data_IF_636800848660
#
_entry.id   IF_636800848660
#
_cell.length_a   1.000
_cell.length_b   1.000
_cell.length_c   1.000
_cell.angle_alpha   90.00
_cell.angle_beta   90.00
_cell.angle_gamma   90.00
#
_symmetry.space_group_name_H-M   'P 1'
#
loop_
_entity.id
_entity.type
_entity.pdbx_description
1 polymer ?
#
# COMPACT_ATOMS: atom_id res chain seq x y z
N UNK A 1 13.04 26.16 13.82
CA UNK A 1 14.23 25.48 14.73
C UNK A 1 14.46 23.80 13.64
N UNK A 2 15.51 23.97 13.18
CA UNK A 2 15.91 22.36 12.69
C UNK A 2 16.41 21.37 13.53
N UNK A 3 14.83 20.85 13.53
CA UNK A 3 15.01 19.26 14.46
C UNK A 3 15.71 18.27 14.46
N UNK A 4 16.50 18.64 13.25
CA UNK A 4 17.26 17.43 12.97
C UNK A 4 19.10 17.52 13.17
N UNK A 5 19.61 17.55 14.31
CA UNK A 5 20.39 17.87 15.08
C UNK A 5 21.26 16.80 15.02
N UNK A 6 22.38 16.64 14.71
CA UNK A 6 23.05 15.15 14.84
C UNK A 6 23.05 14.34 16.49
N UNK A 7 22.89 15.36 17.74
CA UNK A 7 22.76 14.60 18.68
C UNK A 7 21.58 14.28 18.61
N UNK A 8 20.45 14.71 18.14
CA UNK A 8 19.12 13.93 18.20
C UNK A 8 19.04 13.05 17.65
N UNK A 9 19.45 12.64 16.10
CA UNK A 9 19.35 11.62 15.59
C UNK A 9 20.49 10.26 16.07
N UNK A 10 20.84 10.72 16.75
CA UNK A 10 22.12 9.50 17.97
C UNK A 10 21.31 8.99 19.07
N UNK A 11 20.06 9.77 19.62
CA UNK A 11 19.46 9.53 20.80
C UNK A 11 17.95 9.05 20.22
N UNK A 12 17.47 9.34 19.11
CA UNK A 12 15.98 9.25 18.88
C UNK A 12 16.29 7.30 18.45
N UNK A 13 14.97 7.34 19.15
CA UNK A 13 14.63 5.62 18.67
C UNK A 13 13.77 5.44 17.72
N UNK A 14 14.36 4.24 16.73
CA UNK A 14 13.51 3.72 15.81
C UNK A 14 12.41 3.10 16.10
N UNK A 15 10.72 3.80 15.88
CA UNK A 15 10.13 2.95 16.22
C UNK A 15 9.15 2.77 14.60
N UNK A 16 9.23 1.63 14.29
CA UNK A 16 8.41 1.07 13.12
C UNK A 16 9.13 0.85 11.53
N UNK A 17 10.63 0.48 11.65
CA UNK A 17 11.21 0.15 10.07
C UNK A 17 12.11 -0.78 10.53
N UNK A 18 11.68 -1.96 10.59
CA UNK A 18 12.61 -3.20 10.75
C UNK A 18 14.03 -3.82 9.91
N UNK A 19 13.76 -2.82 8.59
CA UNK A 19 14.44 -3.56 7.34
C UNK A 19 16.11 -3.10 7.31
N UNK A 20 15.91 -1.79 7.73
CA UNK A 20 17.68 -1.57 7.83
C UNK A 20 18.33 -1.45 8.95
N UNK A 21 19.02 -2.04 9.69
CA UNK A 21 19.24 -2.48 10.84
C UNK A 21 20.60 -1.42 10.94
N UNK A 22 20.36 -0.36 10.88
CA UNK A 22 21.49 0.67 11.09
C UNK A 22 22.38 0.64 12.52
N UNK A 23 23.43 0.62 12.31
CA UNK A 23 23.84 0.75 13.83
C UNK A 23 24.46 1.71 14.20
N UNK A 24 24.11 2.25 15.53
CA UNK A 24 23.92 3.11 15.91
C UNK A 24 25.32 4.33 15.56
N UNK A 25 26.24 3.70 15.22
CA UNK A 25 27.50 3.98 15.12
C UNK A 25 27.69 4.83 13.63
N UNK A 26 26.66 4.33 13.00
CA UNK A 26 26.98 4.24 11.42
C UNK A 26 25.90 5.54 11.03
N UNK A 27 25.03 6.01 12.17
CA UNK A 27 23.99 7.08 12.03
C UNK A 27 24.68 8.39 11.61
N UNK A 28 25.81 8.55 11.85
CA UNK A 28 27.10 10.04 11.82
C UNK A 28 27.03 9.94 10.28
N UNK A 29 27.57 9.04 9.12
CA UNK A 29 27.41 8.98 8.12
C UNK A 29 26.15 9.21 7.28
N UNK A 30 24.85 8.61 7.47
CA UNK A 30 23.54 8.67 6.93
C UNK A 30 23.23 10.21 7.64
N UNK A 31 23.49 10.81 8.70
CA UNK A 31 23.42 11.99 8.96
C UNK A 31 24.15 13.22 7.15
N UNK A 32 25.49 12.82 7.73
CA UNK A 32 25.95 13.39 6.81
C UNK A 32 25.86 13.15 5.18
N UNK A 33 25.23 12.19 4.92
CA UNK A 33 24.79 12.43 3.62
C UNK A 33 23.35 12.86 3.40
N UNK A 34 22.67 12.80 4.20
CA UNK A 34 21.76 13.98 4.31
C UNK A 34 21.76 15.03 4.71
N UNK A 35 22.63 15.57 5.22
CA UNK A 35 23.11 17.25 4.70
C UNK A 35 23.34 17.46 3.70
N UNK A 36 25.07 16.37 3.02
CA UNK A 36 25.13 17.05 1.93
C UNK A 36 23.99 16.35 0.53
N UNK A 37 23.01 15.97 0.82
CA UNK A 37 21.68 15.43 0.10
C UNK A 37 20.90 16.70 0.12
N UNK A 38 20.89 17.60 1.31
CA UNK A 38 19.92 18.72 1.10
C UNK A 38 21.12 20.12 0.48
N UNK A 39 21.92 20.62 0.79
CA UNK A 39 23.27 20.83 0.07
C UNK A 39 22.87 20.78 -1.48
N UNK A 40 22.96 19.64 -2.00
CA UNK A 40 22.86 19.56 -3.73
C UNK A 40 21.36 19.90 -4.18
N UNK A 41 20.61 19.31 -3.13
CA UNK A 41 18.89 19.57 -3.86
C UNK A 41 18.73 21.40 -3.50
N UNK A 42 19.13 21.87 -2.46
CA UNK A 42 18.97 23.35 -2.47
C UNK A 42 19.49 24.04 -3.62
N UNK A 43 20.92 23.65 -4.10
CA UNK A 43 21.98 24.06 -5.41
C UNK A 43 20.53 24.18 -6.33
N UNK A 44 20.60 22.98 -6.86
CA UNK A 44 19.75 22.64 -8.04
C UNK A 44 18.35 23.67 -7.92
N UNK A 45 17.70 24.20 -6.32
CA UNK A 45 16.55 24.94 -7.15
C UNK A 45 15.55 24.36 -5.64
N UNK A 46 15.52 23.15 -5.78
CA UNK A 46 14.62 22.29 -4.79
C UNK A 46 14.72 22.47 -3.67
N UNK A 47 14.05 23.57 -2.34
CA UNK A 47 13.79 23.80 -1.27
C UNK A 47 13.77 22.36 -0.35
N UNK A 48 12.72 21.53 -0.83
CA UNK A 48 11.65 20.62 -0.06
C UNK A 48 11.71 19.65 -1.44
N UNK A 49 11.61 18.40 -0.80
CA UNK A 49 11.20 17.41 -1.58
C UNK A 49 9.78 16.74 -1.07
N UNK A 50 9.18 15.42 -1.49
CA UNK A 50 8.29 14.97 -1.13
C UNK A 50 8.07 14.61 -0.04
N UNK A 51 9.09 13.81 0.70
CA UNK A 51 8.70 13.41 2.54
C UNK A 51 9.06 14.63 3.62
N UNK A 52 9.62 15.84 2.93
CA UNK A 52 9.83 17.06 3.72
C UNK A 52 8.54 18.03 3.88
N UNK A 53 7.53 17.80 2.84
CA UNK A 53 6.66 18.42 2.63
C UNK A 53 5.67 19.01 4.19
N UNK A 54 5.39 17.74 4.37
CA UNK A 54 4.32 17.67 5.48
C UNK A 54 5.01 18.69 6.70
N UNK A 55 5.86 18.39 7.02
CA UNK A 55 7.17 18.88 8.26
C UNK A 55 7.42 20.65 7.63
N UNK A 56 7.73 20.40 6.66
CA UNK A 56 7.62 22.39 6.38
C UNK A 56 6.40 23.25 6.39
N UNK A 57 5.26 22.61 5.66
CA UNK A 57 3.94 22.74 5.78
C UNK A 57 3.64 23.31 7.87
N UNK A 58 3.63 22.02 8.36
CA UNK A 58 3.08 21.85 9.81
C UNK A 58 4.32 23.37 10.68
N UNK A 59 5.92 23.41 9.82
CA UNK A 59 6.64 24.62 10.86
C UNK A 59 6.04 25.92 10.01
N UNK A 60 5.68 25.93 9.27
CA UNK A 60 5.31 27.71 8.64
C UNK A 60 3.52 27.92 9.52
N UNK A 61 2.94 26.88 9.77
CA UNK A 61 1.85 27.41 10.31
C UNK A 61 1.67 27.52 11.49
N UNK A 62 2.78 26.46 12.04
CA UNK A 62 3.48 27.08 13.84
C UNK A 62 4.04 28.91 14.17
N UNK A 63 4.18 29.37 12.77
CA UNK A 63 4.47 30.51 12.79
C UNK A 63 3.33 31.14 12.42
N UNK A 64 2.20 31.04 11.31
CA UNK A 64 1.35 32.16 10.79
C UNK A 64 0.24 31.82 11.62
N UNK A 65 0.17 32.91 12.37
CA UNK A 65 -0.99 33.53 13.41
C UNK A 65 -1.96 33.75 12.36
N UNK A 66 -2.54 33.80 11.17
CA UNK A 66 -3.72 33.50 10.54
C UNK A 66 -4.44 32.85 10.86
N UNK A 67 -6.07 33.43 10.77
CA UNK A 67 -7.07 32.70 11.08
C UNK A 67 -6.95 31.52 9.76
N UNK A 68 -7.25 30.10 10.70
CA UNK A 68 -7.24 29.24 9.64
C UNK A 68 -8.67 28.81 8.47
N UNK A 69 -8.52 28.43 7.32
CA UNK A 69 -9.16 28.35 6.44
C UNK A 69 -10.27 27.41 6.72
N UNK A 70 -9.73 25.80 6.80
CA UNK A 70 -10.14 24.76 6.92
C UNK A 70 -11.19 24.16 8.04
N UNK A 71 -12.37 24.40 8.22
CA UNK A 71 -13.29 24.28 9.51
C UNK A 71 -13.45 22.73 8.88
N UNK A 72 -13.45 21.86 8.16
CA UNK A 72 -13.40 20.39 8.27
C UNK A 72 -12.25 19.74 7.16
N UNK A 73 -11.90 19.03 8.06
CA UNK A 73 -10.47 18.05 6.87
C UNK A 73 -11.48 16.56 6.98
N UNK A 74 -11.16 15.41 5.98
CA UNK A 74 -11.61 14.40 5.63
C UNK A 74 -10.48 13.43 5.11
N UNK A 75 -9.97 12.71 5.64
CA UNK A 75 -8.58 11.79 5.13
C UNK A 75 -9.33 11.06 5.43
N UNK A 76 -9.32 10.66 3.83
CA UNK A 76 -9.47 8.86 3.27
C UNK A 76 -8.26 8.16 3.12
N UNK A 77 -8.36 6.91 3.29
CA UNK A 77 -7.31 5.79 3.19
C UNK A 77 -6.19 6.33 4.41
N UNK A 78 -6.04 6.90 5.35
CA UNK A 78 -5.54 7.38 6.30
C UNK A 78 -4.14 6.77 6.64
N UNK A 79 -4.60 5.21 6.87
CA UNK A 79 -2.86 4.41 6.67
C UNK A 79 -2.34 4.55 6.21
N UNK A 80 -2.25 5.31 4.58
CA UNK A 80 -1.28 5.46 3.63
C UNK A 80 -0.59 6.77 4.71
N UNK A 81 -0.96 7.81 5.63
CA UNK A 81 -0.53 8.84 5.82
C UNK A 81 1.07 8.51 7.06
N UNK A 82 1.96 9.69 6.95
CA UNK A 82 2.83 9.43 8.02
C UNK A 82 2.14 10.29 9.27
N UNK A 83 2.32 10.14 10.34
CA UNK A 83 2.24 10.91 11.36
C UNK A 83 2.67 12.42 11.18
N UNK A 84 3.95 12.71 10.75
CA UNK A 84 3.57 14.33 10.23
C UNK A 84 2.81 15.04 9.24
N UNK A 85 2.53 13.84 8.29
CA UNK A 85 1.11 14.35 7.73
C UNK A 85 0.15 14.64 8.40
N UNK A 86 -0.43 13.73 9.15
CA UNK A 86 -1.35 14.08 10.04
C UNK A 86 -1.03 15.07 10.55
N UNK A 87 -0.40 15.73 11.70
CA UNK A 87 0.25 16.36 12.32
C UNK A 87 -0.01 17.83 11.90
N UNK A 88 0.52 17.79 10.53
CA UNK A 88 0.39 19.18 9.39
C UNK A 88 -0.87 19.52 8.86
N UNK A 89 -1.61 18.42 8.63
CA UNK A 89 -3.54 18.69 8.90
C UNK A 89 -3.78 18.86 9.56
N UNK A 90 -4.09 18.68 11.19
CA UNK A 90 -4.67 19.12 12.20
C UNK A 90 -4.48 20.25 12.14
N UNK A 91 -2.98 20.83 12.25
CA UNK A 91 -2.58 22.09 12.57
C UNK A 91 -3.39 23.16 11.61
N UNK A 92 -3.92 22.88 10.34
CA UNK A 92 -4.42 23.38 9.42
C UNK A 92 -5.83 23.73 10.03
N UNK A 93 -6.70 23.33 10.64
CA UNK A 93 -8.00 23.08 11.10
C UNK A 93 -7.90 24.59 11.90
N UNK A 94 -9.26 24.81 11.86
CA UNK A 94 -9.84 25.91 12.28
C UNK A 94 -10.37 25.61 13.90
N UNK A 95 -10.19 26.59 14.92
CA UNK A 95 -9.82 26.59 16.46
C UNK A 95 -11.52 25.69 16.85
N UNK A 96 -12.47 25.96 15.74
CA UNK A 96 -13.86 25.19 15.84
C UNK A 96 -14.26 24.00 14.88
N UNK A 97 -13.17 23.75 14.17
CA UNK A 97 -13.33 22.71 12.70
C UNK A 97 -12.97 21.26 13.67
N UNK A 98 -13.22 20.60 12.64
CA UNK A 98 -13.41 18.75 13.06
C UNK A 98 -12.20 18.26 11.60
N UNK A 99 -11.14 17.01 12.53
CA UNK A 99 -10.68 16.36 11.65
C UNK A 99 -11.48 14.85 11.43
N UNK A 100 -11.81 14.58 10.67
CA UNK A 100 -12.13 13.26 10.60
C UNK A 100 -10.78 12.45 9.73
N UNK A 101 -10.66 11.48 10.25
CA UNK A 101 -9.58 10.24 9.71
C UNK A 101 -10.47 8.67 9.54
N UNK A 102 -10.43 8.42 8.53
CA UNK A 102 -10.75 6.78 7.95
C UNK A 102 -9.91 5.87 7.47
N UNK A 103 -9.68 5.00 7.93
CA UNK A 103 -9.05 4.11 7.40
C UNK A 103 -9.29 2.39 8.15
N UNK A 104 -8.22 1.80 7.10
CA UNK A 104 -8.62 0.02 7.54
C UNK A 104 -6.85 -0.34 8.47
N UNK A 105 -7.94 -0.08 10.01
CA UNK A 105 -6.53 -1.00 10.78
C UNK A 105 -6.11 -2.18 10.67
N UNK A 106 -6.71 -2.78 9.83
CA UNK A 106 -5.86 -4.51 9.40
C UNK A 106 -4.88 -4.16 8.76
N UNK A 107 -4.80 -2.96 7.66
CA UNK A 107 -3.90 -2.37 7.01
C UNK A 107 -2.67 -1.81 7.62
N UNK A 108 -2.91 -1.27 8.80
CA UNK A 108 -2.05 -0.62 9.35
C UNK A 108 -1.26 -1.70 10.27
N UNK A 109 -1.31 -2.90 10.76
CA UNK A 109 -0.59 -4.55 10.76
C UNK A 109 0.54 -4.31 9.64
N UNK A 110 0.49 -4.00 8.60
CA UNK A 110 1.23 -3.99 7.71
C UNK A 110 2.58 -2.81 7.54
N UNK A 111 2.36 -1.54 8.05
CA UNK A 111 3.11 -0.61 8.32
C UNK A 111 2.91 0.08 9.25
N UNK A 112 4.28 -0.14 10.21
CA UNK A 112 4.64 0.66 11.25
C UNK A 112 3.54 0.94 12.51
N UNK A 113 3.15 0.50 13.45
CA UNK A 113 2.82 0.95 14.28
C UNK A 113 2.79 2.43 14.96
N UNK A 114 2.61 3.16 14.33
CA UNK A 114 2.46 5.03 14.84
C UNK A 114 1.29 4.91 15.65
N UNK A 115 1.29 5.18 16.71
CA UNK A 115 0.08 5.99 17.78
C UNK A 115 -0.54 6.65 17.20
N UNK A 116 -1.49 7.04 16.31
CA UNK A 116 -2.16 8.44 15.85
C UNK A 116 -2.60 9.15 16.94
N UNK A 117 -2.47 8.78 18.10
CA UNK A 117 -2.60 9.24 19.57
C UNK A 117 -1.46 10.39 19.78
N UNK A 118 -0.17 10.25 19.02
CA UNK A 118 0.84 10.75 19.37
C UNK A 118 1.06 12.66 18.55
N UNK A 119 -0.14 11.75 17.48
CA UNK A 119 0.02 13.14 16.27
C UNK A 119 -0.78 13.63 16.43
N UNK A 120 -0.97 14.70 17.38
CA UNK A 120 -1.94 15.75 18.22
C UNK A 120 -3.39 15.71 17.50
N UNK A 121 -3.73 14.55 17.48
CA UNK A 121 -5.51 14.13 17.16
C UNK A 121 -6.12 14.13 18.59
N UNK A 122 -7.05 14.72 18.58
CA UNK A 122 -7.93 14.80 20.22
C UNK A 122 -8.83 13.78 19.42
N UNK A 123 -8.92 12.62 19.62
CA UNK A 123 -9.90 11.43 19.14
C UNK A 123 -11.56 11.48 20.24
N UNK A 124 -12.52 12.37 19.69
CA UNK A 124 -13.38 12.18 20.47
C UNK A 124 -14.60 11.06 20.44
N UNK A 125 -14.21 10.52 19.25
CA UNK A 125 -14.99 9.60 18.56
C UNK A 125 -14.89 8.63 17.73
N UNK A 126 -14.84 7.31 18.00
CA UNK A 126 -14.58 6.40 17.14
C UNK A 126 -15.60 5.66 16.59
N UNK A 127 -15.76 5.37 15.56
CA UNK A 127 -16.67 4.57 14.53
C UNK A 127 -16.03 3.61 14.26
N UNK A 128 -16.81 2.35 14.01
CA UNK A 128 -16.49 1.19 13.60
C UNK A 128 -17.45 0.43 12.35
N UNK A 129 -16.83 -0.17 11.79
CA UNK A 129 -18.14 -0.29 10.35
C UNK A 129 -17.64 -2.12 10.11
N UNK A 130 -17.58 -2.97 10.91
CA UNK A 130 -17.63 -3.84 11.00
C UNK A 130 -18.32 -5.16 10.03
N UNK A 131 -18.91 -4.57 9.18
CA UNK A 131 -19.87 -5.07 8.03
C UNK A 131 -19.42 -4.80 6.73
N UNK A 132 -19.10 -6.11 5.70
CA UNK A 132 -18.42 -5.56 4.39
C UNK A 132 -19.94 -5.87 3.33
N UNK A 133 -20.27 -5.25 2.97
CA UNK A 133 -21.07 -4.97 1.77
C UNK A 133 -20.45 -4.89 0.24
N UNK A 134 -19.32 -5.03 0.60
CA UNK A 134 -18.53 -4.68 -0.82
C UNK A 134 -18.06 -5.69 -1.76
N UNK A 135 -17.87 -6.94 -0.81
CA UNK A 135 -16.66 -8.01 -1.39
C UNK A 135 -17.90 -9.08 -1.23
N UNK A 136 -18.17 -9.98 -1.61
CA UNK A 136 -19.29 -11.79 -1.42
C UNK A 136 -18.51 -12.46 -0.33
N UNK A 137 -18.95 -13.08 0.28
CA UNK A 137 -18.79 -13.79 1.41
C UNK A 137 -17.60 -14.62 0.68
N UNK A 138 -17.14 -15.40 -0.63
CA UNK A 138 -16.59 -16.08 -1.07
C UNK A 138 -14.97 -15.50 -1.53
N UNK A 139 -15.31 -14.54 -1.77
CA UNK A 139 -13.93 -13.26 -2.01
C UNK A 139 -12.89 -13.44 -1.34
N UNK A 140 -13.55 -12.87 0.01
CA UNK A 140 -13.01 -12.44 1.45
C UNK A 140 -12.88 -13.81 1.78
N UNK A 141 -13.43 -14.94 2.07
CA UNK A 141 -12.55 -16.31 2.49
C UNK A 141 -11.82 -17.06 1.56
N UNK A 142 -11.91 -16.37 0.24
CA UNK A 142 -10.67 -16.70 -0.60
C UNK A 142 -8.94 -15.91 -0.33
N UNK A 143 -9.14 -14.78 0.08
CA UNK A 143 -8.13 -13.16 0.17
C UNK A 143 -8.13 -14.21 1.86
N UNK A 144 -8.75 -14.28 2.65
CA UNK A 144 -8.31 -14.91 3.73
C UNK A 144 -7.66 -16.55 3.74
N UNK A 145 -7.76 -17.07 3.13
CA UNK A 145 -6.87 -18.88 2.60
C UNK A 145 -5.79 -18.22 2.49
N UNK A 146 -4.93 -17.30 1.12
CA UNK A 146 -4.24 -16.37 0.78
C UNK A 146 -3.36 -16.27 2.09
N UNK A 147 -3.92 -14.90 2.75
CA UNK A 147 -3.08 -14.50 3.87
C UNK A 147 -2.48 -15.86 5.50
N UNK A 148 -3.41 -17.47 4.83
CA UNK A 148 -3.00 -18.53 5.35
C UNK A 148 -1.87 -18.78 5.27
N UNK A 149 -1.60 -18.75 4.12
CA UNK A 149 -0.25 -19.70 3.87
C UNK A 149 1.11 -19.51 4.18
N UNK A 150 1.53 -20.46 4.19
CA UNK A 150 3.02 -20.32 4.98
C UNK A 150 3.87 -19.48 5.16
N UNK A 151 3.93 -18.05 3.98
CA UNK A 151 4.68 -16.57 4.42
C UNK A 151 3.89 -15.73 5.40
N UNK A 152 2.60 -16.11 5.59
CA UNK A 152 2.01 -15.09 6.60
C UNK A 152 1.15 -15.75 8.04
N UNK A 153 2.41 -16.77 8.88
CA UNK A 153 1.65 -16.87 10.33
C UNK A 153 2.56 -16.00 11.05
N UNK A 154 2.29 -15.26 12.27
CA UNK A 154 1.38 -15.02 13.17
C UNK A 154 1.61 -13.69 13.86
N UNK A 155 0.42 -12.97 13.73
CA UNK A 155 0.20 -12.26 14.59
C UNK A 155 -1.50 -12.52 14.71
N UNK A 156 -1.88 -12.51 15.89
CA UNK A 156 -3.61 -12.42 16.45
C UNK A 156 -4.05 -11.23 16.15
N UNK A 157 -4.29 -10.42 15.41
CA UNK A 157 -5.04 -9.27 15.13
C UNK A 157 -5.50 -9.26 13.81
N UNK A 158 -5.92 -10.39 13.13
CA UNK A 158 -6.90 -10.41 12.02
C UNK A 158 -8.29 -9.96 12.38
N UNK A 159 -8.31 -8.94 12.72
CA UNK A 159 -10.21 -8.53 12.44
C UNK A 159 -10.50 -9.05 12.00
N UNK A 160 -11.78 -10.27 12.44
CA UNK A 160 -12.94 -11.28 11.89
C UNK A 160 -13.93 -9.98 11.52
N UNK A 161 -14.08 -10.04 10.02
CA UNK A 161 -14.82 -8.94 9.44
C UNK A 161 -16.09 -9.78 9.62
N UNK A 162 -16.99 -9.24 10.73
CA UNK A 162 -17.79 -9.79 10.83
C UNK A 162 -19.18 -10.07 9.58
N UNK A 163 -19.70 -10.86 9.61
CA UNK A 163 -21.13 -11.35 9.30
C UNK A 163 -20.96 -10.72 8.28
N UNK A 164 -21.14 -11.80 6.86
CA UNK A 164 -20.98 -11.73 5.47
C UNK A 164 -22.41 -11.88 4.67
N UNK A 165 -22.54 -11.01 3.96
CA UNK A 165 -24.19 -11.03 3.65
C UNK A 165 -24.75 -11.99 2.28
N UNK A 166 -23.76 -11.60 1.52
CA UNK A 166 -24.01 -12.28 0.29
C UNK A 166 -22.78 -13.85 0.08
N UNK A 167 -23.64 -14.66 -0.67
CA UNK A 167 -22.74 -16.10 -1.09
C UNK A 167 -22.97 -15.91 -2.98
N UNK A 168 -21.66 -14.89 -3.00
CA UNK A 168 -20.97 -14.81 -4.71
C UNK A 168 -20.50 -15.84 -5.19
N UNK A 169 -20.10 -16.05 -6.57
CA UNK A 169 -19.92 -17.01 -7.18
C UNK A 169 -17.97 -17.01 -6.52
N UNK A 170 -17.77 -19.13 -6.31
CA UNK A 170 -16.44 -18.95 -5.80
C UNK A 170 -15.37 -18.41 -7.14
N UNK A 171 -14.37 -17.26 -6.64
CA UNK A 171 -13.35 -17.45 -7.66
C UNK A 171 -12.58 -18.82 -8.22
N UNK A 172 -12.39 -18.51 -9.13
CA UNK A 172 -11.99 -19.75 -10.15
C UNK A 172 -10.78 -19.92 -10.59
N UNK A 173 -9.84 -21.01 -9.94
CA UNK A 173 -8.22 -21.00 -10.33
C UNK A 173 -8.42 -22.10 -11.60
N UNK A 174 -7.62 -21.25 -12.51
CA UNK A 174 -7.55 -22.29 -13.88
C UNK A 174 -5.96 -22.55 -14.10
N UNK A 175 -5.55 -23.71 -14.28
CA UNK A 175 -4.52 -24.35 -14.53
C UNK A 175 -3.71 -24.45 -16.13
N UNK A 176 -2.92 -23.69 -16.62
CA UNK A 176 -2.47 -24.01 -18.11
C UNK A 176 -0.87 -24.72 -17.95
N UNK A 177 -0.67 -25.51 -19.03
CA UNK A 177 0.34 -25.89 -19.09
C UNK A 177 1.56 -25.23 -19.99
N UNK A 178 0.86 -24.22 -20.68
CA UNK A 178 1.76 -23.20 -20.77
C UNK A 178 1.55 -21.75 -20.82
N UNK A 179 2.19 -20.90 -20.59
CA UNK A 179 1.82 -19.18 -20.13
C UNK A 179 1.11 -18.81 -21.34
N UNK A 180 1.33 -19.18 -22.54
CA UNK A 180 1.40 -18.54 -23.65
C UNK A 180 -0.87 -18.57 -23.77
N UNK A 181 -0.94 -20.06 -23.35
CA UNK A 181 -2.09 -20.80 -23.01
C UNK A 181 -3.21 -19.58 -22.21
N UNK A 182 -2.49 -18.95 -20.91
CA UNK A 182 -3.07 -18.14 -20.00
C UNK A 182 -3.26 -17.26 -20.66
N UNK A 183 -2.40 -16.39 -20.79
CA UNK A 183 -2.32 -14.93 -21.84
C UNK A 183 -3.67 -15.23 -22.49
N UNK A 184 -3.39 -15.84 -23.83
CA UNK A 184 -4.65 -16.11 -24.99
C UNK A 184 -6.28 -16.31 -24.24
N UNK A 185 -6.29 -16.73 -22.97
CA UNK A 185 -7.23 -17.27 -22.34
C UNK A 185 -7.96 -16.29 -21.61
N UNK A 186 -7.35 -15.27 -20.98
CA UNK A 186 -7.08 -14.42 -20.41
C UNK A 186 -7.79 -13.34 -21.56
N UNK A 187 -7.24 -12.92 -22.24
CA UNK A 187 -7.21 -11.84 -23.17
C UNK A 187 -8.33 -12.30 -23.98
N UNK A 188 -8.79 -13.68 -24.13
CA UNK A 188 -10.11 -13.58 -24.96
C UNK A 188 -11.55 -13.45 -24.21
N UNK A 189 -11.11 -13.68 -22.38
CA UNK A 189 -12.02 -13.91 -21.92
C UNK A 189 -12.44 -12.55 -20.94
N UNK A 190 -11.45 -11.69 -20.66
CA UNK A 190 -11.62 -10.21 -21.11
C UNK A 190 -12.04 -9.68 -21.90
N UNK A 191 -11.80 -9.69 -23.05
CA UNK A 191 -12.63 -9.07 -23.99
C UNK A 191 -14.05 -9.24 -24.34
N UNK A 192 -14.67 -10.49 -23.97
CA UNK A 192 -15.73 -10.73 -24.39
C UNK A 192 -16.81 -10.36 -23.32
N UNK A 193 -16.13 -10.21 -21.94
CA UNK A 193 -16.68 -9.71 -20.33
C UNK A 193 -16.93 -8.63 -20.71
N UNK A 194 -15.64 -7.68 -20.63
CA UNK A 194 -15.70 -6.19 -21.04
C UNK A 194 -16.27 -5.44 -21.63
N UNK A 195 -17.11 -6.38 -22.47
CA UNK A 195 -18.83 -5.69 -23.41
C UNK A 195 -19.26 -5.19 -22.29
N UNK A 196 -19.81 -6.09 -21.49
CA UNK A 196 -20.81 -6.44 -20.69
C UNK A 196 -20.84 -5.65 -19.19
N UNK A 197 -19.60 -5.74 -18.93
CA UNK A 197 -19.39 -5.17 -17.62
C UNK A 197 -17.99 -4.56 -17.06
N UNK A 198 -17.59 -4.14 -16.23
CA UNK A 198 -16.13 -3.85 -15.86
C UNK A 198 -15.23 -4.92 -16.46
N UNK A 199 -14.24 -4.96 -16.40
CA UNK A 199 -12.97 -6.02 -16.62
C UNK A 199 -11.83 -5.65 -16.02
N UNK A 200 -10.73 -5.84 -15.20
CA UNK A 200 -9.47 -5.47 -15.25
C UNK A 200 -8.83 -6.96 -15.00
N UNK A 201 -7.45 -6.91 -15.88
CA UNK A 201 -5.94 -7.45 -15.54
C UNK A 201 -4.98 -7.54 -14.45
N UNK A 202 -5.32 -7.93 -13.55
CA UNK A 202 -4.33 -7.11 -12.28
C UNK A 202 -2.55 -7.65 -12.51
N UNK A 203 -1.61 -7.28 -13.36
CA UNK A 203 -0.21 -7.55 -12.93
C UNK A 203 0.55 -7.46 -12.69
N UNK A 204 1.62 -7.77 -11.97
CA UNK A 204 2.37 -7.87 -11.25
C UNK A 204 3.45 -6.83 -11.27
N UNK A 205 3.86 -6.26 -12.27
CA UNK A 205 4.40 -5.07 -12.63
C UNK A 205 4.28 -4.68 -14.38
N UNK A 206 4.79 -3.80 -14.63
CA UNK A 206 4.91 -3.13 -15.70
C UNK A 206 4.74 -4.07 -16.76
N UNK A 207 6.18 -4.90 -16.67
CA UNK A 207 6.43 -5.72 -17.90
C UNK A 207 5.11 -6.85 -18.62
N UNK A 208 5.08 -7.09 -17.72
CA UNK A 208 3.69 -7.95 -17.74
C UNK A 208 2.28 -7.42 -18.05
N UNK A 209 2.39 -5.40 -17.67
CA UNK A 209 1.61 -5.01 -18.56
C UNK A 209 1.71 -5.03 -20.28
N UNK A 210 3.06 -4.57 -20.27
CA UNK A 210 3.69 -4.81 -21.89
C UNK A 210 2.97 -6.21 -22.68
N UNK A 211 3.22 -7.20 -22.12
CA UNK A 211 2.68 -8.43 -22.93
C UNK A 211 1.62 -8.07 -23.19
N UNK A 212 0.00 -7.88 -22.32
CA UNK A 212 -1.11 -7.93 -22.61
C UNK A 212 -1.64 -6.93 -23.46
N UNK A 213 -1.20 -5.49 -23.42
CA UNK A 213 -1.61 -4.44 -24.00
C UNK A 213 -1.80 -5.07 -25.27
N UNK A 214 -0.42 -5.15 -25.89
CA UNK A 214 -0.54 -5.73 -27.49
C UNK A 214 -1.55 -6.46 -28.08
N UNK A 215 -1.27 -7.97 -27.26
CA UNK A 215 -2.52 -8.52 -27.37
C UNK A 215 -4.02 -8.24 -27.29
N UNK A 216 -4.39 -7.11 -26.35
CA UNK A 216 -5.30 -6.86 -26.36
C UNK A 216 -5.94 -5.92 -27.80
N UNK A 217 -5.07 -5.28 -27.76
CA UNK A 217 -4.90 -4.42 -29.43
C UNK A 217 -5.12 -5.19 -30.84
N UNK A 218 -4.50 -6.04 -30.77
CA UNK A 218 -4.36 -6.88 -31.66
C UNK A 218 -5.41 -7.81 -32.17
N UNK A 219 -6.59 -8.32 -30.34
CA UNK A 219 -8.11 -8.67 -30.81
C UNK A 219 -8.97 -7.45 -31.12
N UNK A 220 -8.66 -6.04 -31.60
CA UNK A 220 -9.75 -5.19 -31.45
C UNK A 220 -10.07 -4.81 -30.02
N UNK A 221 -9.58 -4.98 -28.99
CA UNK A 221 -9.64 -4.32 -27.82
C UNK A 221 -8.96 -3.17 -27.51
N UNK A 222 -9.68 -1.91 -27.55
CA UNK A 222 -8.70 -0.73 -26.75
C UNK A 222 -8.81 -0.74 -24.91
N UNK A 223 -7.95 -1.89 -24.40
CA UNK A 223 -7.80 -1.65 -22.91
C UNK A 223 -7.20 -0.62 -22.74
N UNK A 224 -7.38 -0.26 -21.66
CA UNK A 224 -7.32 1.07 -20.84
C UNK A 224 -5.72 0.86 -19.70
N UNK A 225 -4.73 0.84 -20.06
CA UNK A 225 -3.60 0.85 -18.37
C UNK A 225 -3.91 1.96 -17.41
N UNK A 226 -4.43 1.89 -16.33
CA UNK A 226 -4.81 2.96 -15.16
C UNK A 226 -3.67 3.27 -14.11
N UNK A 227 -3.05 3.98 -14.64
CA UNK A 227 -1.42 5.11 -14.00
C UNK A 227 -1.74 5.72 -13.16
N UNK A 228 -0.58 6.76 -12.91
CA UNK A 228 -0.91 8.23 -11.91
C UNK A 228 -1.87 8.94 -12.86
N UNK A 229 -1.68 8.39 -13.95
CA UNK A 229 -2.23 10.11 -15.34
C UNK A 229 -3.87 9.69 -16.22
N UNK A 230 -3.98 8.20 -16.02
CA UNK A 230 -5.29 7.88 -16.53
C UNK A 230 -5.88 6.80 -15.24
N UNK A 231 -7.01 7.45 -14.60
CA UNK A 231 -7.71 6.73 -13.34
C UNK A 231 -8.63 5.54 -14.49
N UNK A 232 -8.66 4.61 -13.41
CA UNK A 232 -9.87 3.80 -14.37
C UNK A 232 -11.37 3.69 -13.91
N UNK A 233 -11.44 3.35 -14.39
CA UNK A 233 -13.39 4.20 -14.16
C UNK A 233 -14.68 2.70 -13.89
N UNK A 234 -14.34 2.16 -12.88
CA UNK A 234 -15.55 0.89 -12.58
C UNK A 234 -16.74 0.96 -13.33
N UNK A 235 -17.08 1.91 -13.64
CA UNK A 235 -18.76 1.72 -14.06
C UNK A 235 -18.25 2.00 -15.90
N UNK A 236 -17.47 1.86 -16.20
CA UNK A 236 -17.62 1.73 -18.08
C UNK A 236 -17.35 0.49 -17.83
N UNK A 237 -18.25 -0.42 -19.34
CA UNK A 237 -17.98 -1.23 -20.06
C UNK A 237 -16.80 -1.43 -20.38
N UNK A 238 -15.51 -1.77 -19.94
CA UNK A 238 -14.40 -1.62 -20.56
C UNK A 238 -13.22 -2.78 -20.28
N UNK A 239 -12.56 -3.17 -20.78
CA UNK A 239 -10.97 -3.30 -20.43
C UNK A 239 -10.02 -2.69 -19.53
N UNK A 240 -9.53 -3.06 -18.51
CA UNK A 240 -8.38 -2.17 -18.02
C UNK A 240 -7.45 -3.14 -17.91
N UNK A 241 -5.82 -2.84 -17.64
CA UNK A 241 -5.20 -3.00 -17.01
C UNK A 241 -4.42 -2.38 -16.32
N UNK A 242 -3.62 -2.93 -14.82
CA UNK A 242 -3.30 -2.47 -13.89
C UNK A 242 -2.29 -3.32 -13.16
N UNK A 243 -1.58 -2.32 -12.22
CA UNK A 243 -0.32 -3.15 -11.45
C UNK A 243 -1.08 -3.03 -9.84
N UNK A 244 -1.20 -4.32 -9.21
CA UNK A 244 -1.43 -4.19 -7.75
C UNK A 244 -1.28 -3.03 -6.91
N UNK A 245 -0.75 -1.97 -7.10
CA UNK A 245 -0.44 -0.84 -6.38
C UNK A 245 -1.46 0.35 -7.16
N UNK A 246 -1.51 0.29 -8.47
CA UNK A 246 -2.66 1.15 -8.61
C UNK A 246 -3.45 0.75 -8.73
N UNK A 247 -4.25 -0.46 -8.36
CA UNK A 247 -5.96 -1.03 -8.05
C UNK A 247 -6.22 -0.91 -7.34
N UNK A 248 -5.26 -0.44 -5.94
CA UNK A 248 -6.12 -0.08 -4.56
C UNK A 248 -7.14 1.01 -4.56
N UNK A 249 -7.91 1.03 -3.79
CA UNK A 249 -9.06 2.03 -4.40
C UNK A 249 -10.13 1.97 -5.18
N UNK A 250 -10.09 0.73 -6.33
CA UNK A 250 -10.67 1.14 -7.42
C UNK A 250 -11.60 -0.62 -7.16
N UNK A 251 -12.83 -0.30 -7.67
CA UNK A 251 -13.79 -1.74 -8.09
C UNK A 251 -13.70 -1.82 -9.22
N UNK A 252 -14.04 -3.44 -9.82
CA UNK A 252 -14.34 -3.63 -11.33
C UNK A 252 -15.47 -4.66 -10.94
N UNK A 253 -16.29 -5.02 -12.15
CA UNK A 253 -17.18 -6.34 -11.95
C UNK A 253 -15.90 -7.74 -11.87
N UNK A 254 -15.34 -7.48 -12.92
CA UNK A 254 -14.37 -8.99 -13.36
C UNK A 254 -13.26 -8.62 -13.31
N UNK A 255 -11.83 -9.76 -12.15
CA UNK A 255 -11.16 -9.65 -11.94
C UNK A 255 -10.36 -10.86 -12.48
N UNK A 256 -9.12 -10.35 -13.27
CA UNK A 256 -8.15 -11.45 -13.73
C UNK A 256 -7.01 -11.06 -12.99
N UNK A 257 -6.14 -12.22 -12.57
CA UNK A 257 -4.92 -12.56 -11.90
C UNK A 257 -4.32 -13.31 -12.14
N UNK A 258 -3.13 -12.87 -13.60
CA UNK A 258 -2.32 -13.96 -14.35
C UNK A 258 -0.93 -14.09 -13.57
N UNK A 259 -0.81 -14.96 -13.60
CA UNK A 259 0.85 -15.46 -13.19
C UNK A 259 0.59 -15.91 -11.79
N UNK A 260 -0.37 -16.63 -11.05
CA UNK A 260 -0.37 -17.42 -9.98
C UNK A 260 0.79 -18.14 -9.50
N UNK A 261 2.21 -18.27 -9.94
CA UNK A 261 2.65 -18.72 -9.38
C UNK A 261 3.51 -18.31 -8.34
N UNK A 262 4.65 -19.06 -7.59
CA UNK A 262 5.30 -18.95 -6.31
C UNK A 262 6.32 -17.96 -6.40
N UNK A 263 7.20 -17.74 -7.65
CA UNK A 263 8.19 -16.32 -7.75
C UNK A 263 7.00 -15.54 -7.94
N UNK A 264 5.71 -15.06 -8.54
CA UNK A 264 5.04 -13.85 -8.25
C UNK A 264 4.18 -13.90 -7.55
N UNK A 265 3.48 -14.62 -6.46
CA UNK A 265 2.36 -14.94 -5.60
C UNK A 265 2.71 -15.56 -4.25
N UNK A 266 2.49 -15.15 -3.44
CA UNK A 266 2.07 -13.79 -3.29
C UNK A 266 3.39 -12.93 -3.47
N UNK A 267 3.16 -11.55 -3.72
CA UNK A 267 4.14 -10.77 -3.59
C UNK A 267 5.28 -10.72 -3.32
N UNK A 268 6.56 -11.52 -3.72
CA UNK A 268 8.10 -11.38 -2.77
C UNK A 268 8.44 -9.74 -1.98
N UNK A 269 8.02 -8.91 -2.68
CA UNK A 269 8.36 -7.49 -1.51
C UNK A 269 6.93 -7.38 -0.08
N UNK A 270 5.95 -7.94 -0.74
CA UNK A 270 5.14 -7.53 0.20
C UNK A 270 5.55 -8.99 1.21
N UNK A 271 6.36 -10.01 0.47
CA UNK A 271 6.31 -10.80 1.83
C UNK A 271 7.44 -10.53 2.25
N UNK A 272 8.42 -10.23 1.90
CA UNK A 272 9.61 -9.30 2.28
C UNK A 272 9.98 -8.56 3.77
N UNK A 273 8.74 -7.41 3.10
CA UNK A 273 8.73 -6.53 3.73
C UNK A 273 8.30 -7.11 5.45
N UNK A 274 7.18 -8.00 5.26
CA UNK A 274 6.44 -8.98 5.99
C UNK A 274 7.32 -9.49 7.00
N UNK A 275 8.27 -10.39 6.76
CA UNK A 275 9.45 -11.16 7.13
C UNK A 275 10.08 -10.42 8.00
N UNK A 276 10.56 -9.40 7.50
CA UNK A 276 11.30 -8.20 8.13
C UNK A 276 11.08 -7.60 9.63
N UNK A 277 9.53 -7.67 9.22
CA UNK A 277 8.93 -7.29 10.44
C UNK A 277 8.89 -7.79 11.25
N UNK A 278 8.57 -9.02 11.12
CA UNK A 278 8.42 -9.98 12.22
C UNK A 278 9.20 -10.90 12.56
N UNK A 279 10.55 -10.91 12.23
CA UNK A 279 11.64 -11.27 12.55
C UNK A 279 12.89 -10.01 12.17
N UNK A 280 13.13 -9.04 13.41
CA UNK A 280 14.32 -8.17 13.69
C UNK A 280 15.23 -9.27 14.29
N UNK A 281 16.10 -9.55 13.52
CA UNK A 281 17.34 -10.10 14.05
C UNK A 281 18.23 -9.35 14.79
N UNK A 282 17.71 -9.64 16.18
CA UNK A 282 18.29 -10.02 17.22
C UNK A 282 18.08 -10.82 18.64
N UNK A 283 18.59 -12.11 17.84
CA UNK A 283 19.46 -13.21 19.43
C UNK A 283 20.34 -14.27 18.17
N UNK A 284 20.70 -14.02 18.55
CA UNK A 284 22.31 -15.50 18.00
C UNK A 284 22.02 -16.79 17.48
N UNK A 285 22.15 -16.73 16.35
CA UNK A 285 23.27 -18.14 15.44
C UNK A 285 21.90 -19.03 15.18
N UNK A 286 21.35 -19.18 13.96
CA UNK A 286 21.12 -20.24 13.31
C UNK A 286 21.34 -20.37 11.89
N UNK A 287 22.39 -20.81 11.45
CA UNK A 287 22.85 -21.47 10.31
C UNK A 287 22.06 -22.37 9.84
N UNK A 288 21.24 -22.29 8.94
CA UNK A 288 20.70 -23.15 8.14
C UNK A 288 20.80 -23.48 6.62
N UNK A 289 21.86 -24.31 6.25
CA UNK A 289 21.78 -25.30 5.56
C UNK A 289 20.65 -25.59 4.56
N UNK A 290 20.72 -25.66 3.32
CA UNK A 290 19.61 -26.74 2.48
C UNK A 290 20.28 -27.55 1.78
N UNK A 291 20.12 -28.44 1.87
CA UNK A 291 20.60 -29.79 0.83
C UNK A 291 19.15 -29.95 0.12
N UNK A 292 19.08 -30.47 -0.87
CA UNK A 292 18.72 -30.72 -1.93
C UNK A 292 18.42 -32.14 -1.54
N UNK A 293 17.46 -32.87 -1.72
CA UNK A 293 17.31 -34.14 -2.09
C UNK A 293 16.13 -34.31 -2.95
N UNK A 294 16.56 -34.87 -4.59
CA UNK A 294 15.68 -34.95 -5.35
C UNK A 294 14.83 -36.89 -5.53
N UNK A 295 13.58 -36.71 -5.36
CA UNK A 295 13.32 -38.02 -5.83
C UNK A 295 11.76 -37.33 -6.80
#
# INVERSE_FOLDING_TARGET
>A
MDFLVLPSIKEAERIGRASANIKRENRKWIFEVYEKYRELREADGKKYDWDDLALYVFNELQNDDSERRYTHIIVDEGQDFSPMMIKSLVESVADNGSFTFLGDVAQQIYGSRLSWRDSGIDINKIWRFDVNYRNPATITAFAKAITRIKYWRQDGDMVEAASQIAEGPKPILIEFSYKQHEVNWIVDRAIAIGKTSSTVIVCRNRADIDIFLPLLKNRGCEAIEINKETPGFSHLKKVYLTTFHAAKGLEFDNVFIPYLTEDKFPDPDIISKAVSILFPRDSDTYDFYYEEELS
#
